data_IF_900029469828
#
_entry.id   IF_900029469828
#
_cell.length_a   1.000
_cell.length_b   1.000
_cell.length_c   1.000
_cell.angle_alpha   90.00
_cell.angle_beta   90.00
_cell.angle_gamma   90.00
#
_symmetry.space_group_name_H-M   'P 1'
#
loop_
_entity.id
_entity.type
_entity.pdbx_description
1 polymer ?
#
# COMPACT_ATOMS: atom_id res chain seq x y z
N UNK A 1 8.25 -3.06 22.34
CA UNK A 1 7.03 -3.94 21.37
C UNK A 1 8.10 -5.04 21.19
N UNK A 2 7.97 -6.77 21.65
CA UNK A 2 8.81 -7.66 20.76
C UNK A 2 8.04 -8.15 19.58
N UNK A 3 9.09 -7.81 18.62
CA UNK A 3 8.77 -8.04 16.80
C UNK A 3 9.14 -8.76 17.16
N UNK A 4 10.00 -9.90 17.22
CA UNK A 4 9.99 -11.39 17.00
C UNK A 4 9.06 -12.50 17.03
N UNK A 5 8.17 -11.69 17.18
CA UNK A 5 6.78 -12.33 16.96
C UNK A 5 5.57 -12.11 16.20
N UNK A 6 6.19 -10.95 15.03
CA UNK A 6 5.02 -11.11 14.22
C UNK A 6 6.29 -11.23 13.02
N UNK A 7 4.62 -12.00 11.51
CA UNK A 7 5.63 -12.28 10.56
C UNK A 7 6.74 -10.79 9.56
N UNK A 8 7.69 -11.31 9.16
CA UNK A 8 8.32 -10.04 8.77
C UNK A 8 8.53 -10.27 7.44
N UNK A 9 8.94 -9.24 6.46
CA UNK A 9 9.59 -8.91 5.19
C UNK A 9 10.58 -8.11 5.50
N UNK A 10 11.61 -9.72 4.62
CA UNK A 10 13.06 -8.48 4.40
C UNK A 10 13.33 -8.02 3.39
N UNK A 11 13.75 -6.93 3.04
CA UNK A 11 14.06 -5.77 1.72
C UNK A 11 15.13 -5.57 1.72
N UNK A 12 16.24 -5.71 0.50
CA UNK A 12 17.28 -4.27 0.79
C UNK A 12 17.00 -3.03 0.78
N UNK A 13 17.58 -2.14 0.66
CA UNK A 13 17.47 -0.99 0.48
C UNK A 13 17.26 -0.69 -0.98
N UNK A 14 18.48 -1.70 -1.85
CA UNK A 14 18.21 -1.62 -3.46
C UNK A 14 16.63 -2.19 -4.15
N UNK A 15 16.41 -3.13 -3.33
CA UNK A 15 15.39 -3.05 -3.69
C UNK A 15 13.85 -2.60 -4.08
N UNK A 16 13.92 -1.83 -2.83
CA UNK A 16 13.02 -0.65 -2.11
C UNK A 16 13.05 0.58 -3.65
N UNK A 17 14.35 0.99 -4.07
CA UNK A 17 14.69 1.85 -4.72
C UNK A 17 14.09 1.78 -6.08
N UNK A 18 14.16 0.34 -6.48
CA UNK A 18 13.86 0.02 -7.83
C UNK A 18 12.35 -0.29 -7.62
N UNK A 19 11.74 -0.84 -6.50
CA UNK A 19 10.09 -0.82 -6.13
C UNK A 19 9.82 0.73 -6.27
N UNK A 20 10.32 1.62 -6.10
CA UNK A 20 10.07 2.87 -6.32
C UNK A 20 10.04 3.33 -7.84
N UNK A 21 11.04 3.37 -8.49
CA UNK A 21 11.75 3.54 -9.62
C UNK A 21 10.36 3.07 -10.79
N UNK A 22 9.60 1.77 -10.51
CA UNK A 22 8.49 1.26 -11.41
C UNK A 22 7.45 1.75 -10.79
N UNK A 23 7.18 2.49 -9.83
CA UNK A 23 5.58 2.62 -9.39
C UNK A 23 5.96 4.62 -9.34
N UNK A 24 6.67 4.89 -9.69
CA UNK A 24 6.49 6.57 -9.67
C UNK A 24 5.90 7.06 -10.36
N UNK A 25 4.87 6.30 -11.54
CA UNK A 25 3.82 6.44 -12.25
C UNK A 25 3.12 6.42 -11.76
N UNK A 26 2.39 5.83 -10.62
CA UNK A 26 0.99 5.48 -9.70
C UNK A 26 1.57 5.09 -8.16
N UNK A 27 0.66 6.19 -7.47
CA UNK A 27 0.76 5.56 -5.97
C UNK A 27 -0.44 4.69 -6.03
N UNK A 28 -0.06 3.31 -5.37
CA UNK A 28 -0.82 2.33 -5.40
C UNK A 28 -1.50 2.58 -4.19
N UNK A 29 -2.44 3.10 -3.82
CA UNK A 29 -3.24 3.12 -2.53
C UNK A 29 -3.96 2.17 -2.30
N UNK A 30 -4.57 1.13 -3.19
CA UNK A 30 -5.61 -0.01 -3.54
C UNK A 30 -4.75 -1.22 -3.56
N UNK A 31 -3.88 -1.87 -2.53
CA UNK A 31 -2.73 -2.70 -3.29
C UNK A 31 -3.35 -4.25 -2.23
N UNK A 32 -3.58 -5.29 -2.60
CA UNK A 32 -3.50 -6.45 -1.92
C UNK A 32 -3.17 -6.32 -0.66
N UNK A 33 -4.02 -7.14 0.11
CA UNK A 33 -3.02 -7.54 1.75
C UNK A 33 -2.96 -9.16 1.94
N UNK A 34 -1.73 -8.79 1.72
CA UNK A 34 -0.89 -10.68 1.83
C UNK A 34 -1.01 -10.30 3.71
N UNK A 35 -0.15 -10.04 3.92
CA UNK A 35 -0.18 -10.01 5.40
C UNK A 35 -0.84 -9.17 6.28
N UNK A 36 -1.90 -9.59 6.92
CA UNK A 36 -3.14 -8.91 7.91
C UNK A 36 -1.69 -8.09 9.18
N UNK A 37 -1.05 -8.29 9.57
CA UNK A 37 -0.23 -7.97 10.36
C UNK A 37 1.46 -8.12 10.64
N UNK A 38 2.59 -7.12 10.52
CA UNK A 38 3.59 -7.89 10.42
C UNK A 38 4.92 -6.25 10.47
N UNK A 39 5.93 -6.89 10.27
CA UNK A 39 7.32 -5.60 9.85
C UNK A 39 8.04 -5.98 8.50
N UNK A 40 8.49 -4.48 8.48
CA UNK A 40 9.09 -4.56 7.20
C UNK A 40 10.64 -4.18 7.69
N UNK A 41 11.71 -4.79 7.38
CA UNK A 41 13.03 -4.81 8.10
C UNK A 41 13.78 -4.08 6.33
N UNK A 42 14.85 -3.31 6.42
CA UNK A 42 15.65 -3.08 5.57
C UNK A 42 16.99 -3.28 6.41
N UNK A 43 18.03 -4.08 5.82
CA UNK A 43 19.46 -4.31 6.16
C UNK A 43 18.93 -4.53 8.02
N UNK A 44 18.43 -5.49 8.48
CA UNK A 44 18.12 -5.94 9.66
C UNK A 44 17.35 -4.94 10.48
N UNK A 45 17.61 -3.80 10.22
CA UNK A 45 16.48 -2.54 10.80
C UNK A 45 15.20 -2.45 10.76
N UNK A 46 14.36 -2.73 11.78
CA UNK A 46 12.93 -2.34 11.11
C UNK A 46 12.71 -0.74 11.05
N UNK A 47 11.67 -1.09 9.87
CA UNK A 47 11.54 0.03 9.03
C UNK A 47 9.82 0.60 9.65
N UNK A 48 9.35 -0.67 9.31
CA UNK A 48 8.03 -0.49 9.34
C UNK A 48 7.23 -1.30 9.91
N UNK A 49 6.02 -1.16 11.19
CA UNK A 49 5.24 -2.29 11.51
C UNK A 49 3.68 -1.83 10.77
N UNK A 50 3.22 -2.60 10.44
CA UNK A 50 1.57 -2.74 10.39
C UNK A 50 0.77 -3.72 10.68
N UNK A 51 -0.43 -3.55 11.02
CA UNK A 51 -1.38 -4.06 11.13
C UNK A 51 -2.84 -3.23 10.49
N UNK A 52 -3.57 -4.48 9.55
CA UNK A 52 -4.85 -4.74 9.44
C UNK A 52 -5.78 -4.36 10.57
N UNK A 53 -6.77 -3.49 11.17
CA UNK A 53 -7.17 -3.18 12.10
C UNK A 53 -8.86 -4.01 11.95
N UNK A 54 -9.19 -3.60 10.47
CA UNK A 54 -10.19 -4.08 9.55
C UNK A 54 -9.86 -4.63 8.12
N UNK A 55 -10.86 -4.41 7.63
CA UNK A 55 -10.65 -4.70 5.94
C UNK A 55 -10.75 -3.75 5.44
N UNK A 56 -10.74 -2.19 6.06
CA UNK A 56 -10.77 -1.01 5.69
C UNK A 56 -9.75 0.05 5.76
N UNK A 57 -8.98 -0.26 7.07
CA UNK A 57 -8.07 0.64 7.76
C UNK A 57 -6.85 -0.14 7.94
N UNK A 58 -5.47 0.16 7.74
CA UNK A 58 -4.06 0.01 8.33
C UNK A 58 -3.91 0.97 9.49
N UNK A 59 -3.34 0.55 10.23
CA UNK A 59 -2.28 1.02 11.16
C UNK A 59 -0.94 0.44 11.21
N UNK A 60 -0.30 2.06 10.49
CA UNK A 60 1.56 1.76 10.87
C UNK A 60 2.06 2.55 11.86
N UNK A 61 3.16 2.33 11.94
CA UNK A 61 4.36 2.95 12.86
C UNK A 61 5.59 2.60 12.08
N UNK A 62 5.64 3.98 11.92
CA UNK A 62 7.44 4.11 11.36
C UNK A 62 8.40 3.71 12.45
N UNK A 63 9.50 3.41 12.46
CA UNK A 63 10.25 3.34 13.05
C UNK A 63 11.87 3.87 12.28
N UNK A 64 12.90 4.28 13.03
CA UNK A 64 14.09 4.93 13.30
C UNK A 64 14.92 4.42 14.28
N UNK A 65 16.37 4.22 13.70
CA UNK A 65 17.24 3.58 14.77
C UNK A 65 18.56 2.88 14.35
N UNK A 66 19.28 2.49 14.97
CA UNK A 66 20.39 1.46 14.82
C UNK A 66 19.64 -0.10 15.13
N UNK A 67 20.39 -1.31 14.27
CA UNK A 67 19.89 -2.58 14.48
C UNK A 67 19.41 -2.15 16.42
N UNK A 68 18.39 -2.91 16.45
CA UNK A 68 18.23 -3.40 17.89
C UNK A 68 17.86 -2.13 18.75
N UNK A 69 17.76 -1.04 18.06
CA UNK A 69 17.41 0.18 19.10
C UNK A 69 16.20 0.56 17.77
N UNK A 70 14.97 0.41 18.20
CA UNK A 70 13.42 0.63 17.15
C UNK A 70 12.95 1.64 17.87
N UNK A 71 13.06 3.08 17.24
CA UNK A 71 12.65 4.03 17.88
C UNK A 71 11.64 4.43 17.32
N UNK A 72 9.99 4.03 17.62
CA UNK A 72 8.65 4.49 17.10
C UNK A 72 8.84 6.29 16.76
N UNK A 73 8.39 6.61 15.50
CA UNK A 73 8.63 8.13 15.11
C UNK A 73 6.89 8.62 15.21
N UNK A 74 6.62 8.00 14.26
CA UNK A 74 5.13 8.52 14.46
C UNK A 74 4.57 7.16 13.74
N UNK A 75 3.06 7.15 14.91
CA UNK A 75 1.93 6.08 14.17
C UNK A 75 0.97 6.92 13.80
N UNK A 76 0.25 6.05 12.65
CA UNK A 76 -0.95 6.46 12.21
C UNK A 76 -1.91 5.63 11.41
N UNK A 77 -3.00 5.89 11.14
CA UNK A 77 -3.94 4.90 10.54
C UNK A 77 -4.62 5.86 9.44
N UNK A 78 -4.59 4.81 8.65
CA UNK A 78 -5.06 5.36 7.21
C UNK A 78 -6.31 4.29 6.75
N UNK A 79 -7.12 5.24 6.11
CA UNK A 79 -8.61 4.64 5.79
C UNK A 79 -8.25 4.52 4.42
N UNK A 80 -8.49 3.36 3.96
CA UNK A 80 -8.54 2.83 2.42
C UNK A 80 -9.79 3.09 1.46
N UNK A 81 -11.06 3.18 2.27
CA UNK A 81 -11.86 3.66 1.54
C UNK A 81 -12.07 5.02 1.32
N UNK A 82 -12.10 5.85 2.17
CA UNK A 82 -11.80 7.19 2.13
C UNK A 82 -10.35 7.61 1.66
N UNK A 83 -9.53 6.85 1.22
CA UNK A 83 -7.70 7.61 1.14
C UNK A 83 -7.45 8.59 1.89
N UNK A 84 -8.04 8.48 3.46
CA UNK A 84 -7.52 9.38 4.21
C UNK A 84 -6.62 8.97 5.14
N UNK A 85 -6.02 9.80 6.40
CA UNK A 85 -5.67 10.05 7.31
C UNK A 85 -6.90 9.86 8.37
N UNK A 86 -7.09 8.96 9.77
CA UNK A 86 -8.03 8.73 10.60
C UNK A 86 -7.29 9.40 11.92
N UNK A 87 -6.20 8.84 12.21
CA UNK A 87 -5.33 9.06 13.40
C UNK A 87 -4.19 9.36 13.30
N UNK A 88 -3.18 9.93 13.80
CA UNK A 88 -1.67 10.07 13.80
C UNK A 88 -1.65 10.33 15.32
N UNK A 89 -0.50 9.81 15.68
CA UNK A 89 0.67 10.51 16.93
C UNK A 89 1.83 10.91 16.94
N UNK A 90 2.29 11.63 16.46
CA UNK A 90 3.89 11.74 16.75
C UNK A 90 4.81 11.41 18.01
N UNK A 91 5.63 10.16 18.17
CA UNK A 91 6.01 9.81 19.10
C UNK A 91 7.83 10.13 19.49
N UNK A 92 8.52 10.69 18.31
CA UNK A 92 9.67 11.83 18.23
C UNK A 92 9.74 12.95 17.41
N UNK A 93 9.45 13.81 17.77
CA UNK A 93 9.12 15.35 17.09
C UNK A 93 10.73 15.44 16.87
N UNK A 94 11.41 15.64 17.26
CA UNK A 94 13.20 16.15 16.98
C UNK A 94 13.52 14.72 15.96
N UNK A 95 13.28 13.61 16.16
CA UNK A 95 13.78 12.99 14.96
C UNK A 95 12.99 12.94 13.63
N UNK A 96 11.64 13.40 13.92
CA UNK A 96 10.56 13.72 12.89
C UNK A 96 11.04 15.11 12.16
N UNK A 97 11.60 16.06 12.82
CA UNK A 97 11.84 17.14 12.34
C UNK A 97 13.08 17.06 11.36
N UNK A 98 14.31 16.17 11.65
CA UNK A 98 15.17 16.34 11.33
C UNK A 98 15.48 15.13 10.00
N UNK A 99 14.54 14.81 9.71
CA UNK A 99 13.87 14.01 8.48
C UNK A 99 13.34 14.69 7.62
N UNK A 100 12.31 15.86 7.74
CA UNK A 100 11.94 16.67 7.24
C UNK A 100 13.01 17.63 6.72
N UNK A 101 13.61 18.85 7.35
CA UNK A 101 14.33 19.39 7.19
C UNK A 101 15.60 18.83 6.23
N UNK A 102 16.12 17.22 6.31
CA UNK A 102 17.07 16.95 5.50
C UNK A 102 16.27 16.84 4.00
N UNK A 103 14.62 16.20 3.95
CA UNK A 103 14.17 16.68 2.50
C UNK A 103 14.32 17.57 2.56
N UNK A 104 13.49 18.65 3.13
CA UNK A 104 13.58 20.47 2.83
C UNK A 104 15.09 20.74 2.28
N UNK A 105 15.88 20.37 2.51
CA UNK A 105 17.17 20.42 1.91
C UNK A 105 17.90 19.35 0.73
N UNK A 106 17.07 18.79 0.17
CA UNK A 106 17.10 18.34 -0.98
C UNK A 106 16.42 18.83 -2.12
N UNK A 107 15.86 20.11 -1.68
CA UNK A 107 15.35 20.70 -3.10
C UNK A 107 14.00 19.98 -2.42
N UNK A 108 13.05 19.53 -1.32
CA UNK A 108 11.50 19.29 -1.35
C UNK A 108 11.22 20.11 -0.01
N UNK A 109 10.89 21.80 -0.43
CA UNK A 109 10.61 22.92 0.62
C UNK A 109 9.40 22.49 1.35
N UNK A 110 8.30 21.86 0.76
CA UNK A 110 6.96 21.70 1.19
C UNK A 110 6.56 20.29 1.55
N UNK A 111 7.44 19.79 1.98
CA UNK A 111 7.67 18.01 2.54
C UNK A 111 7.27 18.31 4.05
N UNK A 112 6.49 17.68 4.55
CA UNK A 112 5.42 17.61 5.35
C UNK A 112 5.90 16.37 6.48
N UNK A 113 4.72 16.20 7.45
CA UNK A 113 4.27 14.83 8.09
C UNK A 113 3.14 14.38 7.00
N UNK A 114 2.63 15.00 6.60
CA UNK A 114 1.99 14.38 5.54
C UNK A 114 2.60 13.35 4.35
N UNK A 115 3.21 14.01 3.68
CA UNK A 115 4.60 13.74 2.87
C UNK A 115 5.18 12.39 3.42
N UNK A 116 5.45 12.46 4.71
CA UNK A 116 6.23 11.42 5.25
C UNK A 116 5.46 10.41 5.47
N UNK A 117 4.21 10.40 6.05
CA UNK A 117 3.33 9.15 6.03
C UNK A 117 2.76 8.36 4.70
N UNK A 118 2.78 9.52 3.79
CA UNK A 118 2.39 8.89 2.75
C UNK A 118 3.82 8.00 2.13
N UNK A 119 4.92 8.58 2.20
CA UNK A 119 5.76 7.70 1.31
C UNK A 119 5.77 6.19 2.36
N UNK A 120 6.22 6.05 3.23
CA UNK A 120 6.18 5.08 4.05
C UNK A 120 4.93 4.28 3.64
N UNK A 121 3.61 4.66 3.59
CA UNK A 121 3.05 3.86 2.81
C UNK A 121 2.57 3.25 1.89
N UNK A 122 3.83 4.07 1.02
CA UNK A 122 3.93 3.95 -0.39
C UNK A 122 4.60 2.84 -0.97
N UNK A 123 5.63 2.68 0.37
CA UNK A 123 6.91 1.69 0.28
C UNK A 123 6.07 0.28 0.60
N UNK A 124 5.29 0.69 1.74
CA UNK A 124 4.45 -1.17 2.20
C UNK A 124 3.49 -1.16 1.34
N UNK A 125 2.44 -0.35 0.39
CA UNK A 125 1.87 -0.55 -0.87
C UNK A 125 2.94 -1.54 -1.53
N UNK A 126 3.65 -0.44 -2.54
CA UNK A 126 4.79 -1.07 -3.46
C UNK A 126 5.15 -2.91 -2.76
N UNK A 127 5.31 -3.04 -1.73
CA UNK A 127 5.88 -4.39 -1.23
C UNK A 127 4.55 -5.11 -1.50
N UNK A 128 3.63 -4.84 -0.70
CA UNK A 128 2.31 -5.76 -1.24
C UNK A 128 2.25 -6.05 -2.28
N UNK A 129 1.82 -5.11 -3.40
CA UNK A 129 2.30 -5.32 -4.96
C UNK A 129 2.71 -6.72 -5.47
N UNK A 130 3.93 -6.38 -5.16
CA UNK A 130 5.11 -6.94 -5.48
C UNK A 130 4.86 -8.08 -5.47
N UNK A 131 5.02 -8.21 -4.20
CA UNK A 131 4.60 -10.22 -3.74
C UNK A 131 3.80 -10.50 -4.16
N UNK A 132 2.37 -10.03 -3.89
CA UNK A 132 1.10 -10.74 -4.70
C UNK A 132 1.35 -10.66 -6.01
N UNK A 133 1.91 -10.19 -6.58
CA UNK A 133 2.25 -10.64 -8.34
C UNK A 133 3.09 -11.83 -9.07
N UNK A 134 4.30 -11.74 -7.78
CA UNK A 134 5.35 -12.45 -7.96
C UNK A 134 5.55 -13.29 -6.46
N UNK A 135 4.60 -14.46 -6.90
CA UNK A 135 4.85 -15.25 -5.82
C UNK A 135 5.68 -16.10 -5.76
N UNK A 136 6.26 -16.75 -6.74
CA UNK A 136 7.38 -17.28 -7.27
C UNK A 136 8.94 -16.63 -6.92
N UNK A 137 8.80 -15.28 -6.83
CA UNK A 137 10.09 -14.58 -6.41
C UNK A 137 10.36 -14.79 -4.55
N UNK A 138 9.54 -15.59 -4.09
CA UNK A 138 9.54 -15.10 -2.36
C UNK A 138 10.09 -16.34 -1.81
N UNK A 139 10.85 -16.14 -1.02
CA UNK A 139 11.33 -17.63 -0.12
C UNK A 139 10.74 -17.08 1.37
N UNK A 140 9.95 -18.29 1.20
CA UNK A 140 9.56 -18.42 2.92
C UNK A 140 10.59 -19.23 3.79
N UNK A 141 11.47 -18.57 4.60
CA UNK A 141 12.73 -18.90 4.83
C UNK A 141 12.62 -19.94 6.11
N UNK A 142 11.39 -19.50 6.83
CA UNK A 142 11.58 -20.33 8.06
C UNK A 142 9.48 -20.17 8.56
N UNK A 143 9.53 -21.84 9.52
CA UNK A 143 8.22 -21.30 9.96
C UNK A 143 8.73 -22.57 11.33
N UNK A 144 8.62 -21.29 13.01
CA UNK A 144 8.64 -22.45 13.86
C UNK A 144 7.61 -22.21 14.61
N UNK A 145 7.58 -23.53 14.76
CA UNK A 145 6.82 -23.64 16.26
C UNK A 145 7.39 -23.35 17.34
N UNK A 146 6.27 -22.21 17.93
CA UNK A 146 6.88 -21.85 19.39
C UNK A 146 5.84 -22.74 19.69
N UNK A 147 6.19 -23.28 20.82
CA UNK A 147 5.45 -23.94 21.74
C UNK A 147 5.00 -22.72 23.17
N UNK A 148 4.01 -22.20 22.86
CA UNK A 148 3.61 -21.62 24.45
C UNK A 148 3.72 -22.55 25.63
N UNK A 149 4.33 -21.82 26.46
CA UNK A 149 4.67 -22.79 28.28
C UNK A 149 2.53 -22.57 28.17
N UNK A 150 2.33 -23.51 29.11
CA UNK A 150 1.11 -23.76 29.56
C UNK A 150 0.38 -22.35 30.98
N UNK A 151 -0.31 -21.66 30.39
CA UNK A 151 -0.70 -20.63 31.15
C UNK A 151 -1.79 -21.01 32.31
N UNK A 152 -0.12 -21.07 33.46
CA UNK A 152 -0.62 -21.70 35.49
C UNK A 152 -2.27 -21.07 35.15
N UNK A 153 -2.82 -21.61 35.10
CA UNK A 153 -4.95 -21.51 35.44
C UNK A 153 -4.39 -22.11 37.25
N UNK A 154 -5.48 -21.20 37.93
CA UNK A 154 -5.28 -21.27 39.46
C UNK A 154 -6.03 -22.92 39.24
N UNK A 155 -5.97 -23.27 40.43
CA UNK A 155 -6.72 -24.99 40.89
C UNK A 155 -8.00 -25.13 40.26
N UNK A 156 -8.18 -26.05 38.96
CA UNK A 156 -9.82 -26.14 38.76
C UNK A 156 -9.11 -26.89 37.56
N UNK A 157 -9.67 -28.62 37.21
CA UNK A 157 -9.60 -29.36 36.37
C UNK A 157 -8.56 -29.33 35.65
N UNK A 158 -8.49 -30.78 34.93
CA UNK A 158 -7.30 -30.91 34.22
C UNK A 158 -7.92 -30.56 32.47
N UNK A 159 -7.33 -29.60 32.32
CA UNK A 159 -7.68 -29.02 30.57
C UNK A 159 -6.66 -30.07 29.86
N UNK A 160 -6.90 -30.68 28.93
CA UNK A 160 -5.81 -31.27 27.91
C UNK A 160 -4.74 -29.98 27.41
N UNK A 161 -3.54 -30.05 28.00
CA UNK A 161 -2.47 -28.78 27.57
C UNK A 161 -2.89 -29.21 25.85
N UNK A 162 -2.98 -28.22 25.23
CA UNK A 162 -2.91 -28.40 24.08
C UNK A 162 -1.63 -27.03 23.48
N UNK A 163 -0.30 -27.70 22.99
CA UNK A 163 0.58 -26.64 22.74
C UNK A 163 -0.13 -26.12 21.75
N UNK A 164 -0.31 -25.08 21.95
CA UNK A 164 -0.72 -23.66 20.69
C UNK A 164 0.70 -23.63 19.91
N UNK A 165 0.96 -24.02 18.86
CA UNK A 165 1.73 -23.91 17.88
C UNK A 165 1.79 -22.29 17.11
N UNK A 166 2.07 -21.37 17.36
CA UNK A 166 2.48 -20.22 16.86
C UNK A 166 3.18 -20.97 15.28
N UNK A 167 3.16 -19.94 14.18
CA UNK A 167 3.55 -20.44 12.81
C UNK A 167 4.13 -18.74 13.11
N UNK A 168 5.53 -18.63 12.33
CA UNK A 168 5.91 -17.49 12.14
C UNK A 168 6.62 -17.31 10.43
N UNK A 169 5.99 -16.99 9.59
CA UNK A 169 6.34 -16.70 8.33
C UNK A 169 6.97 -15.40 8.09
N UNK A 170 8.21 -15.76 7.71
CA UNK A 170 9.58 -14.69 7.08
C UNK A 170 9.40 -15.02 5.25
N UNK A 171 9.48 -13.49 4.89
CA UNK A 171 9.29 -13.40 3.72
C UNK A 171 10.35 -12.52 3.36
N UNK A 172 11.26 -13.02 2.56
CA UNK A 172 12.80 -12.56 1.54
C UNK A 172 12.28 -12.24 0.47
N UNK A 173 11.95 -11.19 0.28
CA UNK A 173 11.68 -10.22 -1.21
C UNK A 173 13.19 -10.01 -1.88
N UNK A 174 13.19 -10.18 -3.14
CA UNK A 174 14.26 -9.62 -4.39
C UNK A 174 13.67 -9.77 -5.17
N UNK A 175 14.09 -8.72 -5.81
CA UNK A 175 13.20 -7.86 -7.07
C UNK A 175 14.15 -8.03 -8.19
N UNK A 176 13.36 -8.96 -9.11
CA UNK A 176 14.45 -8.90 -10.45
C UNK A 176 14.00 -8.12 -11.35
N UNK A 177 15.05 -7.54 -12.05
CA UNK A 177 15.06 -6.40 -13.41
C UNK A 177 14.03 -7.06 -14.37
N UNK A 178 14.06 -8.13 -14.63
CA UNK A 178 12.79 -8.84 -15.64
C UNK A 178 11.46 -8.86 -15.57
N UNK A 179 11.12 -8.60 -13.53
CA UNK A 179 9.92 -8.85 -13.27
C UNK A 179 9.40 -7.05 -13.35
N UNK A 180 10.40 -6.32 -12.91
CA UNK A 180 10.44 -4.50 -13.24
C UNK A 180 9.68 -4.28 -14.51
N UNK A 181 10.24 -5.23 -15.68
CA UNK A 181 9.70 -4.59 -16.94
C UNK A 181 8.88 -5.26 -17.41
N UNK A 182 8.09 -6.11 -17.00
CA UNK A 182 7.05 -6.89 -17.37
C UNK A 182 6.09 -6.23 -16.61
N UNK A 183 6.06 -5.69 -15.42
CA UNK A 183 5.17 -4.99 -14.97
C UNK A 183 5.30 -3.17 -15.71
N UNK A 184 6.46 -2.44 -15.96
CA UNK A 184 6.07 -1.45 -16.72
C UNK A 184 5.32 -1.45 -18.44
N UNK A 185 5.27 -3.07 -18.90
CA UNK A 185 4.99 -2.91 -20.05
C UNK A 185 3.38 -3.32 -19.91
N UNK A 186 3.32 -3.85 -18.87
CA UNK A 186 1.39 -4.38 -18.54
C UNK A 186 1.07 -3.15 -18.24
N UNK A 187 1.35 -1.92 -17.97
CA UNK A 187 0.77 -0.36 -17.16
C UNK A 187 0.25 0.09 -18.42
N UNK A 188 0.60 -0.20 -20.28
CA UNK A 188 0.08 0.63 -20.97
C UNK A 188 -1.18 -0.12 -21.67
N UNK A 189 -1.60 0.69 -20.51
CA UNK A 189 -3.78 0.25 -20.84
C UNK A 189 -3.49 1.65 -22.27
N UNK A 190 -4.00 0.70 -22.89
CA UNK A 190 -4.50 1.87 -23.94
C UNK A 190 -5.67 2.50 -23.58
N UNK A 191 -6.08 3.57 -23.00
CA UNK A 191 -7.04 4.35 -22.83
C UNK A 191 -8.00 4.73 -24.19
N UNK A 192 -8.61 3.57 -24.62
CA UNK A 192 -9.71 4.20 -25.67
C UNK A 192 -10.88 4.98 -25.33
N UNK A 193 -10.28 6.11 -26.09
CA UNK A 193 -11.08 6.60 -25.91
C UNK A 193 -12.68 7.00 -26.22
N UNK A 194 -13.46 6.90 -25.53
CA UNK A 194 -14.32 6.47 -25.84
C UNK A 194 -15.31 6.93 -26.95
N UNK A 195 -15.89 7.08 -27.75
CA UNK A 195 -17.19 7.84 -28.54
C UNK A 195 -18.67 7.19 -27.75
N UNK A 196 -19.23 8.35 -27.87
CA UNK A 196 -21.00 8.31 -27.07
C UNK A 196 -21.85 9.09 -28.15
N UNK A 197 -22.79 8.21 -27.97
CA UNK A 197 -24.09 9.48 -29.13
C UNK A 197 -24.74 9.92 -27.87
N UNK A 198 -24.52 11.26 -28.38
CA UNK A 198 -25.66 12.34 -27.76
C UNK A 198 -27.00 12.63 -28.43
N UNK A 199 -28.30 12.31 -28.19
CA UNK A 199 -29.84 12.18 -28.47
C UNK A 199 -29.62 13.99 -28.74
N UNK A 200 -30.44 13.87 -29.69
CA UNK A 200 -31.18 15.01 -30.26
C UNK A 200 -31.92 15.74 -29.14
N UNK A 201 -31.81 17.37 -29.20
CA UNK A 201 -32.67 18.18 -27.81
C UNK A 201 -32.79 19.48 -28.55
N UNK A 202 -33.98 20.11 -28.11
CA UNK A 202 -33.89 21.60 -28.12
C UNK A 202 -33.02 21.92 -27.83
N UNK A 203 -32.65 23.52 -28.51
CA UNK A 203 -31.20 24.37 -28.11
C UNK A 203 -32.31 26.23 -28.30
N UNK A 204 -32.00 26.55 -27.00
CA UNK A 204 -32.37 27.84 -26.47
C UNK A 204 -31.01 29.04 -27.13
N UNK A 205 -31.57 29.46 -28.14
CA UNK A 205 -30.27 30.54 -28.66
C UNK A 205 -30.73 31.50 -27.89
N UNK A 206 -29.40 33.15 -27.28
CA UNK A 206 -29.39 33.88 -26.72
C UNK A 206 -30.62 35.14 -27.47
N UNK A 207 -31.08 34.93 -29.10
CA UNK A 207 -31.81 35.62 -29.50
C UNK A 207 -33.28 35.18 -29.04
N UNK A 208 -33.74 33.98 -28.73
CA UNK A 208 -34.93 33.96 -27.75
C UNK A 208 -35.49 32.49 -28.88
N UNK A 209 -34.95 31.89 -29.60
CA UNK A 209 -34.92 31.29 -31.11
C UNK A 209 -34.80 29.82 -30.41
N UNK A 210 -35.66 28.95 -30.48
CA UNK A 210 -35.36 27.44 -30.43
C UNK A 210 -35.50 26.56 -31.49
N UNK A 211 -34.14 25.92 -31.34
CA UNK A 211 -33.53 25.27 -32.82
C UNK A 211 -33.51 23.53 -32.29
N UNK A 212 -34.00 22.72 -32.98
CA UNK A 212 -33.61 21.40 -32.70
C UNK A 212 -31.97 20.92 -33.35
N UNK A 213 -31.22 20.13 -32.22
CA UNK A 213 -29.93 19.87 -32.23
C UNK A 213 -30.15 18.25 -32.61
N UNK A 214 -29.63 17.55 -33.93
CA UNK A 214 -29.88 16.44 -34.31
C UNK A 214 -28.67 15.42 -33.69
N UNK A 215 -29.20 14.34 -33.10
CA UNK A 215 -28.50 13.15 -32.47
C UNK A 215 -26.70 13.32 -33.22
N UNK A 216 -25.41 13.47 -32.46
CA UNK A 216 -24.82 13.43 -33.17
C UNK A 216 -23.24 12.64 -32.02
N UNK A 217 -22.15 11.86 -32.53
CA UNK A 217 -21.42 11.56 -31.99
C UNK A 217 -20.73 12.38 -31.07
N UNK A 218 -20.01 12.16 -30.02
CA UNK A 218 -19.13 13.33 -29.44
C UNK A 218 -17.78 12.20 -28.70
N UNK A 219 -16.45 12.53 -28.96
CA UNK A 219 -15.38 11.90 -28.47
C UNK A 219 -14.51 11.58 -30.12
N UNK A 220 -12.84 11.00 -29.79
CA UNK A 220 -12.29 10.50 -30.91
C UNK A 220 -12.02 8.97 -31.09
N UNK A 221 -13.40 8.02 -30.57
CA UNK A 221 -13.07 6.92 -30.16
C UNK A 221 -14.00 5.90 -31.44
N UNK A 222 -13.37 4.69 -31.70
CA UNK A 222 -14.80 3.60 -32.07
C UNK A 222 -15.95 3.64 -31.50
N UNK A 223 -16.67 3.79 -32.66
CA UNK A 223 -18.13 3.96 -32.38
C UNK A 223 -18.63 2.60 -32.72
N UNK A 224 -19.04 1.56 -31.53
CA UNK A 224 -19.87 0.82 -32.10
C UNK A 224 -21.56 0.73 -31.64
N UNK A 225 -21.77 1.38 -32.82
CA UNK A 225 -23.65 1.51 -32.43
C UNK A 225 -24.35 0.50 -32.12
N UNK A 226 -25.35 0.66 -30.78
CA UNK A 226 -26.35 0.01 -30.60
C UNK A 226 -27.08 -0.07 -30.99
N UNK A 227 -28.16 -1.26 -31.50
CA UNK A 227 -29.60 -1.41 -32.85
C UNK A 227 -30.63 -1.47 -31.48
N UNK A 228 -30.88 -0.54 -31.22
CA UNK A 228 -32.17 -0.19 -30.65
C UNK A 228 -33.47 -0.61 -31.54
N UNK A 229 -33.90 -2.18 -31.10
CA UNK A 229 -35.22 -2.64 -32.35
C UNK A 229 -36.41 -1.85 -31.22
N UNK A 230 -37.44 -1.44 -31.72
CA UNK A 230 -38.36 -0.23 -31.59
C UNK A 230 -39.66 -1.34 -31.48
#
# INVERSE_FOLDING_TARGET
MDYTKFDTIHITQEDIDKLQEVHLSRMILNFPVILKEGTITVEGRIVLYFRLDDEQSILTTIYQGAVNQNIPVVTFRWDRVSQSFTSQTVHRQDILDYFIDYQHSLGFPDYDLSNYMIQNLTILSYIMAYIHENQENREVVYTTRQSLPPKKNSKGKSQRNRNIARFKEVFKVYVNDENIETALETNKREYKQESWTVRGHPRHLSSGKVVWIDPYIKGKGKHNPKDYKF
#
